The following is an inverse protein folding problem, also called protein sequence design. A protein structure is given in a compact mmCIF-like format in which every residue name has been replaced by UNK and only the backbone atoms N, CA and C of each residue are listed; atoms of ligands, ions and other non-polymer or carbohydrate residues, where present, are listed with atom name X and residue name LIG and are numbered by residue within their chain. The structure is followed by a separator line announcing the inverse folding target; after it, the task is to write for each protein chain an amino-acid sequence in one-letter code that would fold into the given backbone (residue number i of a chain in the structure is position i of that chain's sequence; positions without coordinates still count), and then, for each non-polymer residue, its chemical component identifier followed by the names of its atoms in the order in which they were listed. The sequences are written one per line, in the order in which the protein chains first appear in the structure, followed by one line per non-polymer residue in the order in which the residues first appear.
data_IF_907753146777
#
_entry.id   IF_907753146777
#
_cell.length_a   1.000
_cell.length_b   1.000
_cell.length_c   1.000
_cell.angle_alpha   90.00
_cell.angle_beta   90.00
_cell.angle_gamma   90.00
#
_symmetry.space_group_name_H-M   'P 1'
#
loop_
_entity.id
_entity.type
_entity.pdbx_description
1 polymer ?
#
# COMPACT_ATOMS: atom_id res chain seq x y z
N UNK A 1 7.70 7.86 -44.78
CA UNK A 1 7.70 8.49 -43.19
C UNK A 1 6.61 8.41 -42.86
N UNK A 2 6.98 7.59 -41.49
CA UNK A 2 5.80 7.06 -40.81
C UNK A 2 6.50 8.07 -39.37
N UNK A 3 5.65 8.75 -38.48
CA UNK A 3 5.61 9.35 -37.13
C UNK A 3 4.57 9.59 -36.87
N UNK A 4 3.18 8.54 -36.73
CA UNK A 4 2.11 8.92 -35.46
C UNK A 4 3.00 8.22 -34.37
N UNK A 5 1.86 9.39 -33.63
CA UNK A 5 2.21 8.82 -31.61
C UNK A 5 2.72 9.56 -31.04
N UNK A 6 2.45 11.11 -31.29
CA UNK A 6 2.83 12.22 -30.46
C UNK A 6 1.53 11.86 -29.58
N UNK A 7 0.64 10.78 -29.30
CA UNK A 7 -0.67 10.78 -28.19
C UNK A 7 -0.35 10.89 -26.90
N UNK A 8 -0.91 12.66 -27.12
CA UNK A 8 -0.70 13.37 -25.64
C UNK A 8 -1.84 12.43 -24.43
N UNK A 9 -0.79 11.88 -23.72
CA UNK A 9 -1.21 11.21 -22.52
C UNK A 9 -2.21 12.08 -21.89
N UNK A 10 -3.47 11.68 -21.59
CA UNK A 10 -4.33 13.00 -21.23
C UNK A 10 -3.76 12.87 -19.94
N UNK A 11 -3.71 14.41 -19.84
CA UNK A 11 -2.94 14.79 -18.51
C UNK A 11 -3.76 13.99 -17.18
N UNK A 12 -3.18 13.32 -17.03
CA UNK A 12 -3.02 12.44 -16.08
C UNK A 12 -2.87 13.84 -14.68
N UNK A 13 -3.72 14.38 -13.99
CA UNK A 13 -3.56 15.43 -12.90
C UNK A 13 -2.16 15.35 -12.12
N UNK A 14 -1.64 15.66 -11.23
CA UNK A 14 -0.66 15.86 -10.58
C UNK A 14 -1.66 15.43 -8.95
N UNK A 15 -2.83 15.16 -9.03
CA UNK A 15 -4.09 14.49 -7.81
C UNK A 15 -4.24 13.20 -8.09
N UNK A 16 -3.95 12.82 -9.57
CA UNK A 16 -3.96 11.57 -10.34
C UNK A 16 -3.10 10.59 -9.91
N UNK A 17 -1.80 11.04 -9.01
CA UNK A 17 -0.33 10.39 -8.56
C UNK A 17 -0.37 10.49 -7.34
N UNK A 18 -1.64 10.26 -6.43
CA UNK A 18 -1.56 10.64 -5.19
C UNK A 18 -1.55 9.10 -4.24
N UNK A 19 -0.19 9.12 -3.60
CA UNK A 19 0.36 8.22 -2.58
C UNK A 19 1.92 8.03 -2.54
N UNK A 20 2.45 7.02 -1.38
CA UNK A 20 3.84 7.56 -1.30
C UNK A 20 4.46 6.77 -2.88
N UNK A 21 5.75 7.68 -2.79
CA UNK A 21 6.59 7.48 -4.26
C UNK A 21 7.52 5.79 -4.59
N UNK A 22 7.02 5.30 -3.36
CA UNK A 22 7.72 3.66 -3.86
C UNK A 22 5.88 2.88 -4.60
N UNK A 23 4.93 3.33 -4.96
CA UNK A 23 3.96 2.84 -5.39
C UNK A 23 4.46 3.29 -7.30
N UNK A 24 4.51 2.12 -7.77
CA UNK A 24 4.64 2.36 -9.11
C UNK A 24 2.90 3.07 -9.59
N UNK A 25 3.30 3.42 -11.00
CA UNK A 25 2.25 4.05 -11.57
C UNK A 25 0.54 3.33 -11.82
N UNK A 26 0.65 1.67 -11.85
CA UNK A 26 -0.41 1.06 -11.45
C UNK A 26 -1.44 1.35 -9.97
N UNK A 27 -0.50 1.54 -8.81
CA UNK A 27 -1.13 1.71 -7.65
C UNK A 27 -1.66 2.68 -7.78
N UNK A 28 -0.86 4.11 -7.91
CA UNK A 28 -1.01 5.46 -7.78
C UNK A 28 -2.07 6.38 -8.84
N UNK A 29 -2.18 5.44 -10.10
CA UNK A 29 -3.38 5.67 -11.48
C UNK A 29 -4.19 5.26 -10.73
N UNK A 30 -4.78 3.65 -9.97
CA UNK A 30 -5.96 3.17 -9.59
C UNK A 30 -6.99 4.20 -9.31
N UNK A 31 -8.16 4.06 -10.17
CA UNK A 31 -9.28 5.36 -9.57
C UNK A 31 -9.54 5.20 -8.55
N UNK A 32 -10.32 5.84 -7.62
CA UNK A 32 -10.59 5.81 -6.36
C UNK A 32 -12.38 5.65 -6.40
N UNK A 33 -13.43 4.54 -6.08
CA UNK A 33 -14.56 5.02 -6.26
C UNK A 33 -15.34 6.02 -5.24
N UNK A 34 -15.91 7.05 -6.61
CA UNK A 34 -17.01 8.13 -5.61
C UNK A 34 -17.40 7.10 -4.56
N UNK A 35 -16.99 7.78 -3.27
CA UNK A 35 -18.06 7.15 -2.30
C UNK A 35 -16.97 5.76 -1.41
N UNK A 36 -16.38 5.86 -1.80
CA UNK A 36 -15.23 4.73 -1.46
C UNK A 36 -15.57 4.44 0.62
N UNK A 37 -15.83 3.60 1.03
CA UNK A 37 -15.66 3.48 2.17
C UNK A 37 -14.47 2.36 2.79
N UNK A 38 -13.60 2.98 3.34
CA UNK A 38 -12.13 1.86 3.74
C UNK A 38 -13.31 0.84 4.94
N UNK A 39 -11.92 -0.02 4.81
CA UNK A 39 -12.46 -0.97 5.95
C UNK A 39 -12.99 -0.63 7.27
N UNK A 40 -13.86 -0.54 7.57
CA UNK A 40 -14.59 0.25 9.15
C UNK A 40 -14.05 -0.82 10.47
N UNK A 41 -14.28 -2.36 10.07
CA UNK A 41 -14.03 -3.29 11.11
C UNK A 41 -12.66 -4.02 11.35
N UNK A 42 -11.70 -3.30 10.57
CA UNK A 42 -10.39 -3.28 10.33
C UNK A 42 -9.81 -2.18 11.10
N UNK A 43 -9.21 -2.20 12.32
CA UNK A 43 -8.67 -1.29 13.10
C UNK A 43 -7.07 -1.07 12.27
N UNK A 44 -6.99 0.46 12.47
CA UNK A 44 -5.27 0.28 11.83
C UNK A 44 -4.44 -0.45 12.48
N UNK A 45 -3.42 -0.77 11.74
CA UNK A 45 -2.15 -1.39 12.17
C UNK A 45 -0.99 -0.81 13.04
N UNK A 46 -1.06 -1.61 13.96
CA UNK A 46 0.00 -1.49 15.03
C UNK A 46 0.98 -2.32 15.36
N UNK A 47 2.21 -2.07 15.89
CA UNK A 47 3.53 -2.91 15.63
C UNK A 47 3.14 -3.76 17.35
N UNK A 48 1.84 -4.00 17.80
CA UNK A 48 1.27 -4.91 18.89
C UNK A 48 0.59 -6.38 18.34
N UNK A 49 0.14 -5.51 16.93
CA UNK A 49 -0.65 -6.93 16.11
C UNK A 49 0.66 -7.79 15.25
N UNK A 50 0.34 -9.24 15.08
CA UNK A 50 0.94 -9.71 14.25
C UNK A 50 0.42 -9.27 12.54
N UNK A 51 1.41 -9.27 11.92
CA UNK A 51 1.37 -8.45 10.94
C UNK A 51 0.71 -9.02 10.01
N UNK A 52 1.13 -10.44 9.84
CA UNK A 52 0.85 -12.01 8.64
C UNK A 52 -0.69 -11.48 9.26
N UNK A 53 -1.23 -11.55 10.50
CA UNK A 53 -2.14 -12.17 10.51
C UNK A 53 -3.30 -10.60 10.12
N UNK A 54 -3.05 -9.45 10.66
CA UNK A 54 -3.76 -8.03 9.99
C UNK A 54 -4.01 -7.99 8.38
N UNK A 55 -2.55 -8.19 8.02
CA UNK A 55 -2.53 -7.83 6.79
C UNK A 55 -3.24 -8.83 5.89
N UNK A 56 -3.61 -10.23 6.33
CA UNK A 56 -4.88 -11.39 5.95
C UNK A 56 -6.04 -11.11 6.18
N UNK A 57 -6.35 -10.12 7.29
CA UNK A 57 -7.96 -9.58 7.63
C UNK A 57 -8.17 -8.38 6.94
N UNK A 58 -7.19 -7.25 6.95
CA UNK A 58 -7.32 -6.93 5.88
C UNK A 58 -7.53 -7.23 4.47
N UNK A 59 -6.68 -7.85 3.67
CA UNK A 59 -6.80 -8.58 2.32
C UNK A 59 -8.58 -8.57 2.19
N UNK A 60 -8.64 -9.20 2.98
CA UNK A 60 -9.97 -10.00 3.41
C UNK A 60 -11.20 -9.09 3.24
N UNK A 61 -11.03 -7.88 4.26
CA UNK A 61 -12.30 -7.14 4.17
C UNK A 61 -12.29 -6.02 3.13
N UNK A 62 -10.99 -5.83 2.31
CA UNK A 62 -10.87 -5.42 0.84
C UNK A 62 -11.89 -5.68 -0.37
N UNK A 63 -11.19 -7.07 0.07
CA UNK A 63 -12.00 -8.21 -1.01
C UNK A 63 -13.80 -8.53 -0.94
N UNK A 64 -13.94 -8.80 0.59
CA UNK A 64 -15.71 -8.42 0.65
C UNK A 64 -16.24 -7.43 -0.05
N UNK A 65 -15.58 -6.47 0.44
CA UNK A 65 -16.43 -5.38 -0.18
C UNK A 65 -15.95 -4.68 -1.56
N UNK A 66 -15.64 -5.72 -2.65
CA UNK A 66 -15.06 -5.67 -4.18
C UNK A 66 -14.56 -4.49 -4.52
N UNK A 67 -13.10 -4.23 -3.48
CA UNK A 67 -12.30 -3.23 -3.86
C UNK A 67 -11.45 -4.12 -4.62
N UNK A 68 -10.61 -3.81 -5.55
CA UNK A 68 -9.16 -3.85 -5.99
C UNK A 68 -8.06 -4.43 -5.47
N UNK A 69 -7.26 -5.26 -5.60
CA UNK A 69 -6.26 -5.32 -4.86
C UNK A 69 -4.79 -4.02 -5.30
N UNK A 70 -5.42 -3.50 -6.36
CA UNK A 70 -4.61 -2.34 -6.45
C UNK A 70 -5.02 -1.01 -5.63
N UNK A 71 -6.52 -0.59 -5.48
CA UNK A 71 -6.59 0.17 -4.69
C UNK A 71 -6.85 0.08 -2.95
N UNK A 72 -6.38 -1.41 -2.53
CA UNK A 72 -6.22 -2.27 -1.56
C UNK A 72 -4.71 -1.27 -1.12
N UNK A 73 -3.48 -2.03 -2.49
CA UNK A 73 -2.12 -1.28 -1.93
C UNK A 73 -1.95 0.25 -1.92
N UNK A 74 -2.92 0.84 -2.44
CA UNK A 74 -3.22 2.34 -2.45
C UNK A 74 -3.51 2.75 -1.34
N UNK A 75 -4.41 1.81 -0.39
CA UNK A 75 -5.50 2.36 0.84
C UNK A 75 -4.33 2.43 1.89
N UNK A 76 -3.62 1.08 1.66
CA UNK A 76 -2.83 0.03 3.09
C UNK A 76 -1.88 1.39 3.99
N UNK A 77 -1.20 2.59 3.49
CA UNK A 77 -0.43 3.29 3.87
C UNK A 77 -1.37 4.18 4.99
N UNK A 78 -2.83 3.76 4.70
CA UNK A 78 -3.66 5.14 5.32
C UNK A 78 -4.29 4.03 6.64
N UNK A 79 -3.77 2.97 6.59
CA UNK A 79 -4.77 1.76 7.64
C UNK A 79 -3.02 2.14 8.64
N UNK A 80 -2.34 2.70 8.67
CA UNK A 80 -0.91 2.27 9.28
C UNK A 80 -1.49 3.87 10.23
N UNK A 81 -0.75 3.08 12.03
CA UNK A 81 -0.47 4.70 12.64
C UNK A 81 0.75 4.94 11.76
N UNK A 82 1.31 6.43 12.80
CA UNK A 82 1.77 7.35 11.75
C UNK A 82 3.39 7.28 11.88
N UNK A 83 3.90 6.68 12.88
CA UNK A 83 5.13 6.19 12.87
C UNK A 83 5.45 5.30 11.85
N UNK A 84 4.57 4.30 11.25
CA UNK A 84 4.54 2.73 10.77
C UNK A 84 3.89 3.44 9.25
N UNK A 85 3.30 4.57 8.97
CA UNK A 85 3.39 4.98 7.61
C UNK A 85 4.64 5.77 7.10
N UNK A 86 5.74 6.02 8.14
CA UNK A 86 6.54 6.77 7.86
C UNK A 86 7.56 5.87 6.97
N UNK A 87 7.56 4.57 7.16
CA UNK A 87 8.40 3.56 6.73
C UNK A 87 8.20 3.61 5.33
N UNK A 88 7.03 3.71 4.59
CA UNK A 88 7.00 3.86 3.06
C UNK A 88 7.50 4.95 2.50
N UNK A 89 7.77 6.21 2.85
CA UNK A 89 8.95 7.07 2.10
C UNK A 89 10.52 6.74 2.42
N UNK A 90 10.47 5.25 3.05
CA UNK A 90 11.86 4.69 3.02
C UNK A 90 12.11 4.14 2.08
N UNK A 91 11.11 3.59 1.30
CA UNK A 91 11.12 2.79 0.19
C UNK A 91 11.93 3.32 -1.40
N UNK A 92 12.58 2.38 -2.17
CA UNK A 92 13.12 3.23 -3.27
C UNK A 92 11.58 3.47 -3.84
N UNK A 93 11.72 4.49 -4.84
CA UNK A 93 10.66 4.85 -5.62
C UNK A 93 10.31 3.98 -6.78
N UNK A 94 8.83 3.97 -6.99
CA UNK A 94 8.50 2.49 -7.80
C UNK A 94 8.92 1.31 -7.74
N UNK A 95 9.12 1.08 -6.66
CA UNK A 95 10.09 -0.26 -5.92
C UNK A 95 8.78 -1.39 -5.68
N UNK A 96 6.94 -0.96 -5.83
CA UNK A 96 5.89 -1.62 -5.25
C UNK A 96 4.83 -1.19 -6.47
N UNK A 97 4.94 -2.17 -7.76
CA UNK A 97 3.34 -2.42 -8.51
C UNK A 97 2.76 -3.34 -8.77
N UNK A 98 2.77 -3.87 -7.41
CA UNK A 98 1.61 -5.01 -7.17
C UNK A 98 0.82 -5.01 -5.88
N UNK A 99 -0.11 -5.18 -4.82
CA UNK A 99 -0.28 -5.81 -4.31
C UNK A 99 0.38 -7.03 -3.08
N UNK A 100 0.73 -7.95 -4.04
CA UNK A 100 1.38 -9.12 -3.60
C UNK A 100 2.81 -8.54 -2.75
N UNK A 101 3.67 -7.71 -3.58
CA UNK A 101 4.99 -7.10 -3.22
C UNK A 101 5.00 -6.49 -2.43
N UNK A 102 3.48 -4.71 -1.96
CA UNK A 102 3.14 -4.02 -1.24
C UNK A 102 3.11 -5.50 0.36
N UNK A 103 2.53 -6.40 -0.10
CA UNK A 103 2.13 -7.62 1.20
C UNK A 103 3.44 -7.61 1.74
N UNK A 104 4.46 -8.27 0.81
CA UNK A 104 5.60 -8.97 1.36
C UNK A 104 6.53 -8.33 1.54
N UNK A 105 6.54 -6.13 1.39
CA UNK A 105 7.10 -5.94 1.76
C UNK A 105 7.03 -5.55 3.28
N UNK A 106 5.42 -5.42 3.61
CA UNK A 106 4.78 -5.07 4.86
C UNK A 106 5.05 -6.05 5.89
N UNK A 107 4.92 -7.46 5.42
CA UNK A 107 5.56 -8.62 6.21
C UNK A 107 6.81 -8.23 6.68
N UNK A 108 7.69 -8.47 5.45
CA UNK A 108 9.37 -8.78 5.67
C UNK A 108 9.60 -7.09 7.10
N UNK A 109 9.17 -6.13 6.26
CA UNK A 109 9.48 -4.89 7.15
C UNK A 109 8.77 -5.15 9.30
N UNK A 110 7.36 -5.32 9.10
CA UNK A 110 7.08 -5.59 10.59
C UNK A 110 7.35 -7.07 10.89
N UNK A 111 7.44 -8.28 10.51
CA UNK A 111 7.27 -9.38 10.88
C UNK A 111 8.95 -9.51 11.59
N UNK A 112 9.96 -9.06 10.93
CA UNK A 112 11.21 -9.34 10.99
C UNK A 112 11.81 -8.13 12.39
N UNK A 113 10.99 -6.89 12.18
CA UNK A 113 11.46 -6.14 13.59
C UNK A 113 10.75 -6.68 14.64
N UNK A 114 9.20 -7.09 14.71
CA UNK A 114 8.95 -7.37 16.00
C UNK A 114 9.46 -9.08 16.19
N UNK A 115 10.18 -10.09 15.33
CA UNK A 115 11.04 -11.37 15.64
C UNK A 115 12.47 -11.15 16.47
N UNK A 116 12.95 -9.40 16.07
CA UNK A 116 14.22 -9.06 16.83
C UNK A 116 13.67 -8.27 18.07
N UNK A 117 12.79 -7.78 17.94
CA UNK A 117 12.10 -6.93 19.57
C UNK A 117 11.92 -8.79 20.54
N UNK A 118 11.00 -9.24 20.30
CA UNK A 118 10.90 -10.46 20.70
C UNK A 118 11.81 -11.38 21.18
N UNK A 119 12.92 -11.42 20.34
CA UNK A 119 14.10 -12.33 20.82
C UNK A 119 15.51 -11.12 21.55
N UNK A 120 15.04 -10.49 22.40
CA UNK A 120 15.45 -9.81 23.36
C UNK A 120 17.47 -9.41 22.75
N UNK A 121 17.26 -9.15 21.53
CA UNK A 121 18.74 -8.45 20.96
C UNK A 121 18.05 -7.12 20.24
N UNK A 122 18.02 -6.11 21.36
CA UNK A 122 18.03 -4.67 21.39
C UNK A 122 19.24 -4.37 21.97
N UNK A 123 19.80 -2.82 21.03
CA UNK A 123 21.28 -2.29 20.91
C UNK A 123 21.79 -2.03 22.62
#
# INVERSE_FOLDING_TARGET
MNDRYTDELPRQSAFNLVGPACFGPMIRGESCPVGFKGPRDIEKYDTHIDPTVWIDSYTMAMGIQGHSELLAARYLPLMMDGINRHWFNTLPPNSIDSWEEARAAFIQHFCYHQILVKSGYGP
#
